data_IF_923862532125
#
_entry.id   IF_923862532125
#
_cell.length_a   1.000
_cell.length_b   1.000
_cell.length_c   1.000
_cell.angle_alpha   90.00
_cell.angle_beta   90.00
_cell.angle_gamma   90.00
#
_symmetry.space_group_name_H-M   'P 1'
#
loop_
_entity.id
_entity.type
_entity.pdbx_description
1 polymer ?
#
# COMPACT_ATOMS: atom_id res chain seq x y z
N UNK A 1 9.67 19.55 7.54
CA UNK A 1 11.30 18.37 7.25
C UNK A 1 12.46 19.14 7.70
N UNK A 2 12.89 18.13 8.59
CA UNK A 2 14.35 18.24 9.27
C UNK A 2 15.37 19.03 8.61
N UNK A 3 16.45 19.61 9.12
CA UNK A 3 17.53 19.58 8.43
C UNK A 3 18.73 19.90 9.17
N UNK A 4 20.17 19.94 8.74
CA UNK A 4 21.58 19.53 9.08
C UNK A 4 21.99 21.34 8.87
N UNK A 5 21.10 22.20 8.67
CA UNK A 5 22.46 23.55 7.95
C UNK A 5 22.56 23.74 8.88
N UNK A 6 22.20 24.22 10.16
CA UNK A 6 23.21 24.70 11.44
C UNK A 6 24.46 24.15 11.64
N UNK A 7 24.37 22.70 11.07
CA UNK A 7 25.71 21.98 11.94
C UNK A 7 26.75 21.91 10.58
N UNK A 8 25.98 21.66 9.44
CA UNK A 8 27.16 22.05 8.03
C UNK A 8 27.65 23.14 8.31
N UNK A 9 26.95 24.12 8.80
CA UNK A 9 27.63 25.52 8.49
C UNK A 9 28.34 25.70 9.76
N UNK A 10 28.15 25.02 10.57
CA UNK A 10 29.35 25.15 11.82
C UNK A 10 30.48 24.35 11.33
N UNK A 11 30.21 23.58 11.15
CA UNK A 11 31.28 22.38 10.55
C UNK A 11 32.64 23.03 9.72
N UNK A 12 31.95 24.18 8.55
CA UNK A 12 32.28 25.01 7.86
C UNK A 12 33.10 26.45 8.35
N UNK A 13 32.91 26.66 9.61
CA UNK A 13 32.99 27.97 10.60
C UNK A 13 32.64 29.02 9.53
N UNK A 14 31.45 29.19 9.32
CA UNK A 14 30.57 29.65 8.52
C UNK A 14 29.52 30.44 9.18
N UNK A 15 29.63 32.03 9.13
CA UNK A 15 28.31 32.65 9.87
C UNK A 15 26.94 32.51 8.99
N UNK A 16 25.96 32.66 9.41
CA UNK A 16 24.67 32.48 8.93
C UNK A 16 24.70 33.34 7.74
N UNK A 17 24.88 35.45 7.72
CA UNK A 17 25.46 35.80 6.70
C UNK A 17 26.26 35.40 5.64
N UNK A 18 27.07 35.26 5.64
CA UNK A 18 28.10 34.41 4.80
C UNK A 18 26.88 33.03 4.14
N UNK A 19 26.60 32.38 4.74
CA UNK A 19 25.90 31.28 4.04
C UNK A 19 24.66 32.23 3.33
N UNK A 20 23.89 32.89 3.93
CA UNK A 20 22.68 33.39 2.86
C UNK A 20 23.14 34.32 1.94
N UNK A 21 24.22 35.00 1.89
CA UNK A 21 24.87 35.39 1.12
C UNK A 21 25.31 34.32 -0.31
N UNK A 22 26.21 33.33 -0.07
CA UNK A 22 26.60 31.99 -0.65
C UNK A 22 25.44 31.50 -1.55
N UNK A 23 24.21 31.37 -0.98
CA UNK A 23 22.91 30.34 -1.21
C UNK A 23 22.31 31.78 -2.05
N UNK A 24 22.62 32.93 -1.72
CA UNK A 24 21.49 33.87 -2.85
C UNK A 24 20.39 34.25 -2.14
N UNK A 25 20.14 33.59 -0.40
CA UNK A 25 18.74 34.08 0.25
C UNK A 25 18.97 34.95 1.49
N UNK A 26 18.24 35.91 2.07
CA UNK A 26 18.19 36.66 3.32
C UNK A 26 18.30 35.41 4.65
N UNK A 27 19.25 36.35 5.34
CA UNK A 27 19.74 35.80 6.86
C UNK A 27 18.67 35.45 7.33
N UNK A 28 17.64 36.44 7.55
CA UNK A 28 15.83 35.68 7.94
C UNK A 28 15.80 34.47 7.70
N UNK A 29 15.70 34.31 5.98
CA UNK A 29 15.28 32.54 5.62
C UNK A 29 16.37 31.79 6.29
N UNK A 30 17.69 32.09 6.55
CA UNK A 30 18.65 31.11 7.05
C UNK A 30 18.32 31.01 8.57
N UNK A 31 18.06 31.96 9.17
CA UNK A 31 17.71 31.33 10.80
C UNK A 31 16.15 30.84 10.76
N UNK A 32 15.34 31.13 9.91
CA UNK A 32 14.22 30.55 10.22
C UNK A 32 14.32 28.99 9.69
N UNK A 33 14.96 28.68 8.17
CA UNK A 33 15.59 27.07 8.55
C UNK A 33 15.77 26.33 9.63
N UNK A 34 17.04 27.11 9.57
CA UNK A 34 18.17 26.40 11.01
C UNK A 34 17.02 26.31 12.31
N UNK A 35 16.16 26.82 12.30
CA UNK A 35 15.21 26.47 13.30
C UNK A 35 13.77 25.82 13.09
N UNK A 36 13.86 25.40 12.15
CA UNK A 36 12.84 24.20 11.41
C UNK A 36 11.33 24.93 10.82
N UNK A 37 11.16 26.83 10.96
CA UNK A 37 10.02 27.63 11.24
C UNK A 37 9.92 27.51 9.55
N UNK A 38 10.76 27.34 8.68
CA UNK A 38 10.69 27.59 7.26
C UNK A 38 10.97 26.80 6.41
N UNK A 39 9.99 26.03 5.62
CA UNK A 39 10.60 25.01 4.67
C UNK A 39 10.59 25.87 3.46
N UNK A 40 12.51 25.84 3.50
CA UNK A 40 12.53 26.21 1.54
C UNK A 40 12.27 25.74 0.24
N UNK A 41 12.27 26.22 -0.32
CA UNK A 41 12.08 25.97 -2.00
C UNK A 41 12.73 25.17 -2.15
N UNK A 42 12.64 24.33 -3.58
CA UNK A 42 13.85 23.32 -3.81
C UNK A 42 14.46 23.66 -4.30
N UNK A 43 14.79 25.21 -5.07
CA UNK A 43 16.06 26.01 -5.60
C UNK A 43 16.64 26.48 -4.58
N UNK A 44 15.94 26.69 -3.68
CA UNK A 44 17.04 27.33 -2.12
C UNK A 44 17.60 26.18 -1.34
N UNK A 45 16.92 25.10 -1.17
CA UNK A 45 17.44 23.83 -0.63
C UNK A 45 18.84 23.03 -2.01
N UNK A 46 18.63 22.96 -3.00
CA UNK A 46 19.52 22.68 -4.23
C UNK A 46 21.22 24.02 -3.63
N UNK A 47 20.88 24.92 -3.65
CA UNK A 47 21.82 26.43 -3.53
C UNK A 47 22.49 26.13 -2.08
N UNK A 48 21.83 25.97 -1.05
CA UNK A 48 21.89 25.26 -0.06
C UNK A 48 22.78 24.23 0.17
N UNK A 49 22.61 23.24 -0.53
CA UNK A 49 23.37 21.90 -0.49
C UNK A 49 24.65 22.25 -1.15
N UNK A 50 24.67 23.12 -2.23
CA UNK A 50 25.82 23.14 -3.35
C UNK A 50 26.30 23.90 -2.64
N UNK A 51 26.37 24.91 -1.41
CA UNK A 51 26.99 25.62 -0.25
C UNK A 51 27.96 24.56 0.03
N UNK A 52 27.35 23.58 0.55
CA UNK A 52 27.98 22.81 1.11
C UNK A 52 28.75 21.57 0.68
N UNK A 53 28.70 21.50 -0.74
CA UNK A 53 29.04 20.39 -1.32
C UNK A 53 28.74 19.17 -1.29
N UNK A 54 27.35 18.92 -0.72
CA UNK A 54 26.79 17.56 -0.57
C UNK A 54 25.24 17.40 -1.01
N UNK A 55 24.72 16.58 -1.30
CA UNK A 55 23.46 16.11 -2.06
C UNK A 55 22.24 16.87 -0.86
N UNK A 56 21.17 17.10 -1.60
CA UNK A 56 20.43 17.69 -0.80
C UNK A 56 19.59 17.03 0.10
N UNK A 57 19.86 15.81 -0.08
CA UNK A 57 18.95 14.52 0.99
C UNK A 57 20.08 14.66 2.46
N UNK A 58 21.39 14.97 2.06
CA UNK A 58 22.21 15.18 3.08
C UNK A 58 21.83 16.15 4.15
N UNK A 59 21.45 17.39 3.09
CA UNK A 59 20.60 18.44 4.39
C UNK A 59 19.92 18.29 5.11
N UNK A 60 18.22 18.45 4.03
CA UNK A 60 17.41 18.21 4.21
C UNK A 60 16.32 17.01 4.22
N UNK A 61 15.95 16.78 5.30
CA UNK A 61 15.45 15.28 5.46
C UNK A 61 14.10 15.74 5.69
N UNK A 62 12.98 14.34 5.30
CA UNK A 62 11.53 14.49 6.25
C UNK A 62 11.48 14.67 7.78
N UNK A 63 10.91 15.51 8.19
CA UNK A 63 10.18 15.13 9.53
C UNK A 63 10.14 14.12 9.74
N UNK A 64 10.31 13.01 10.81
CA UNK A 64 9.51 11.70 11.02
C UNK A 64 8.23 12.00 11.20
N UNK A 65 7.53 13.03 10.28
CA UNK A 65 6.02 13.04 10.17
C UNK A 65 5.76 11.51 9.86
N UNK A 66 5.06 10.64 10.60
CA UNK A 66 4.17 9.45 10.62
C UNK A 66 3.93 9.02 8.87
N UNK A 67 4.48 9.36 7.92
CA UNK A 67 4.92 8.57 6.25
C UNK A 67 5.28 7.02 6.84
N UNK A 68 5.79 6.60 7.68
CA UNK A 68 6.50 5.30 8.22
C UNK A 68 6.59 5.33 10.11
N UNK A 69 5.42 5.40 10.37
CA UNK A 69 5.04 4.78 11.63
C UNK A 69 4.68 3.41 11.16
N UNK A 70 5.87 2.42 10.99
CA UNK A 70 4.94 1.17 11.20
C UNK A 70 4.46 1.02 12.39
N UNK A 71 3.58 0.52 12.72
CA UNK A 71 2.58 -0.26 13.74
C UNK A 71 3.84 -1.31 13.90
N UNK A 72 4.27 -1.15 15.34
CA UNK A 72 5.18 -2.67 15.48
C UNK A 72 3.87 -3.82 15.71
N UNK A 73 2.87 -3.72 14.80
CA UNK A 73 1.65 -4.57 15.27
C UNK A 73 0.92 -4.94 13.97
N UNK A 74 1.46 -5.47 12.99
CA UNK A 74 0.66 -5.55 11.77
C UNK A 74 1.38 -6.54 10.90
N UNK A 75 2.73 -7.10 11.36
CA UNK A 75 3.71 -8.16 9.85
C UNK A 75 3.24 -9.51 10.15
N UNK A 76 2.40 -10.27 8.90
CA UNK A 76 1.74 -11.40 9.06
C UNK A 76 0.53 -11.08 9.82
N UNK A 77 -0.39 -10.43 9.77
CA UNK A 77 -2.05 -10.25 10.55
C UNK A 77 -2.73 -10.48 9.11
N UNK A 78 -4.18 -11.26 9.17
CA UNK A 78 -4.93 -12.13 8.35
C UNK A 78 -5.62 -10.55 8.31
N UNK A 79 -6.47 -9.96 7.40
CA UNK A 79 -7.05 -8.79 7.58
C UNK A 79 -8.85 -9.12 6.85
N UNK A 80 -9.94 -9.48 8.33
CA UNK A 80 -10.55 -9.62 7.88
C UNK A 80 -11.87 -9.17 6.77
N UNK A 81 -11.54 -7.75 6.70
CA UNK A 81 -12.65 -6.89 5.75
C UNK A 81 -11.75 -5.39 5.73
N UNK A 82 -12.10 -4.46 4.77
CA UNK A 82 -11.22 -3.11 4.04
C UNK A 82 -12.24 -1.85 5.22
N UNK A 83 -13.19 -2.58 6.28
CA UNK A 83 -13.69 -1.32 7.58
C UNK A 83 -12.73 -1.63 8.59
N UNK A 84 -11.75 -2.81 8.67
CA UNK A 84 -10.84 -2.68 9.63
C UNK A 84 -9.94 -1.70 10.12
N UNK A 85 -10.30 -1.46 11.86
CA UNK A 85 -9.43 0.32 12.21
C UNK A 85 -7.91 0.26 11.61
N UNK A 86 -7.27 -0.83 11.34
CA UNK A 86 -5.86 -0.62 10.95
C UNK A 86 -5.62 0.35 9.82
N UNK A 87 -6.66 0.01 8.88
CA UNK A 87 -7.24 0.61 7.52
C UNK A 87 -7.63 2.21 7.35
N UNK A 88 -8.03 2.20 8.51
CA UNK A 88 -8.29 3.56 8.08
C UNK A 88 -7.72 4.90 7.94
N UNK A 89 -6.36 4.84 8.59
CA UNK A 89 -5.72 6.00 7.23
C UNK A 89 -5.08 6.09 6.77
N UNK A 90 -5.31 4.54 5.80
CA UNK A 90 -4.54 4.18 4.99
C UNK A 90 -5.46 4.67 3.37
N UNK A 91 -4.72 5.30 2.31
CA UNK A 91 -5.35 6.01 0.79
C UNK A 91 -4.56 4.57 0.00
N UNK A 92 -5.64 4.70 -0.87
CA UNK A 92 -4.73 3.67 -2.38
C UNK A 92 -5.26 4.51 -3.22
N UNK A 93 -4.12 5.05 -4.13
CA UNK A 93 -4.60 6.38 -5.06
C UNK A 93 -4.88 7.77 -4.32
N UNK A 94 -6.29 7.92 -4.77
CA UNK A 94 -6.47 9.36 -3.88
C UNK A 94 -7.96 9.36 -3.19
N UNK A 95 -8.20 7.99 -2.76
CA UNK A 95 -9.63 7.58 -2.12
C UNK A 95 -8.89 6.70 -1.10
N UNK A 96 -9.69 6.47 0.50
CA UNK A 96 -9.43 5.64 1.30
C UNK A 96 -9.53 4.17 1.35
N UNK A 97 -8.66 3.33 1.54
CA UNK A 97 -8.30 1.91 1.27
C UNK A 97 -9.73 1.24 2.04
N UNK A 98 -10.76 2.12 2.89
CA UNK A 98 -12.21 1.36 2.94
C UNK A 98 -13.06 1.09 1.88
N UNK A 99 -12.96 2.16 0.66
CA UNK A 99 -13.67 1.78 -0.22
C UNK A 99 -13.08 1.41 -1.54
N UNK A 100 -11.52 1.29 -1.35
CA UNK A 100 -11.47 0.76 -2.76
C UNK A 100 -10.28 -0.21 -2.96
N UNK A 101 -9.89 -0.54 -1.21
CA UNK A 101 -8.39 -1.28 -1.22
C UNK A 101 -8.77 -2.83 -1.62
N UNK A 102 -9.95 -3.31 -2.21
CA UNK A 102 -10.36 -5.12 -1.82
C UNK A 102 -9.18 -5.72 -2.55
N UNK A 103 -8.21 -5.44 -3.81
CA UNK A 103 -7.62 -6.20 -4.10
C UNK A 103 -6.15 -6.19 -2.90
N UNK A 104 -5.94 -4.69 -2.29
CA UNK A 104 -4.79 -4.83 -1.57
C UNK A 104 -5.10 -5.23 -0.13
N UNK A 105 -5.55 -5.20 0.00
CA UNK A 105 -6.47 -6.47 1.44
C UNK A 105 -6.32 -7.69 0.77
N UNK A 106 -6.81 -8.08 -0.15
CA UNK A 106 -6.60 -9.82 -1.14
C UNK A 106 -5.02 -9.64 -1.17
N UNK A 107 -4.41 -9.11 -1.38
CA UNK A 107 -2.68 -9.05 -1.87
C UNK A 107 -1.87 -9.31 -0.74
N UNK A 108 -2.21 -8.29 0.38
CA UNK A 108 -1.58 -8.97 1.97
C UNK A 108 -2.28 -9.88 2.91
N UNK A 109 -3.25 -10.39 2.61
CA UNK A 109 -3.92 -11.61 3.12
C UNK A 109 -3.56 -12.90 2.15
N UNK A 110 -3.29 -13.01 0.94
CA UNK A 110 -2.67 -13.85 0.80
C UNK A 110 -1.29 -14.24 0.17
N UNK A 111 -0.27 -13.19 0.78
CA UNK A 111 1.11 -13.08 1.16
C UNK A 111 1.31 -13.68 2.33
N UNK A 112 -0.23 -12.99 3.37
CA UNK A 112 0.25 -13.26 4.67
C UNK A 112 0.24 -14.93 4.34
N UNK A 113 -1.21 -15.84 4.10
CA UNK A 113 -1.56 -16.86 4.18
C UNK A 113 -0.30 -17.93 3.66
N UNK A 114 0.42 -17.16 2.18
CA UNK A 114 1.60 -18.12 2.00
C UNK A 114 3.05 -18.00 2.93
N UNK A 115 2.70 -17.51 4.14
CA UNK A 115 3.98 -17.19 5.47
C UNK A 115 4.78 -16.03 4.84
N UNK A 116 4.20 -15.17 3.93
CA UNK A 116 5.42 -13.78 3.75
C UNK A 116 4.75 -12.74 4.94
N UNK A 117 5.79 -11.90 5.58
CA UNK A 117 5.44 -10.55 6.23
C UNK A 117 5.21 -9.44 4.83
N UNK A 118 3.91 -9.24 5.18
CA UNK A 118 3.76 -8.22 3.98
C UNK A 118 2.48 -7.17 5.27
N UNK A 119 3.05 -5.92 4.59
CA UNK A 119 2.01 -4.83 5.44
C UNK A 119 0.92 -4.83 4.14
N UNK A 120 -0.67 -3.71 4.34
CA UNK A 120 -1.41 -3.48 3.46
C UNK A 120 -0.56 -2.04 2.94
N UNK A 121 0.14 -1.33 3.55
CA UNK A 121 0.97 0.25 3.35
C UNK A 121 1.72 -0.47 2.03
N UNK A 122 2.51 -1.77 2.68
CA UNK A 122 3.76 -2.05 1.46
C UNK A 122 3.11 -2.42 0.37
N UNK A 123 2.12 -2.91 -0.13
CA UNK A 123 1.15 -3.61 -0.85
C UNK A 123 0.68 -2.16 -1.64
N UNK A 124 0.01 -1.26 -0.84
CA UNK A 124 -0.57 -0.07 -1.37
C UNK A 124 0.40 0.66 -2.49
N UNK A 125 1.45 0.68 -1.58
CA UNK A 125 2.56 1.71 -2.41
C UNK A 125 3.38 0.78 -3.20
N UNK A 126 3.39 -0.22 -3.49
CA UNK A 126 3.66 -0.88 -4.30
C UNK A 126 2.47 -1.23 -5.52
N UNK A 127 1.76 -1.37 -5.58
CA UNK A 127 0.53 -1.22 -6.47
C UNK A 127 0.06 0.44 -7.02
N UNK A 128 0.66 1.22 -5.90
CA UNK A 128 0.92 2.58 -6.62
C UNK A 128 1.64 3.07 -7.42
N UNK A 129 3.11 2.69 -7.13
CA UNK A 129 4.32 2.76 -7.90
C UNK A 129 4.56 2.15 -9.59
N UNK A 130 3.69 0.75 -9.23
CA UNK A 130 3.27 0.56 -10.35
C UNK A 130 2.64 -0.02 -11.55
N UNK A 131 1.34 1.61 -11.07
CA UNK A 131 0.57 2.14 -11.90
C UNK A 131 -0.91 1.46 -11.72
N UNK A 132 -0.96 0.59 -10.83
CA UNK A 132 -1.85 -0.42 -10.05
C UNK A 132 -3.53 0.45 -10.26
N UNK A 133 -3.79 1.53 -9.70
CA UNK A 133 -4.93 1.86 -9.38
C UNK A 133 -5.71 2.58 -10.81
N UNK A 134 -6.82 1.85 -10.13
CA UNK A 134 -7.47 2.60 -11.67
C UNK A 134 -8.05 3.72 -11.21
N UNK A 135 -7.95 4.82 -12.73
CA UNK A 135 -8.81 5.95 -11.97
C UNK A 135 -8.66 6.96 -11.19
N UNK A 136 -6.86 6.77 -10.62
CA UNK A 136 -6.54 6.89 -8.86
C UNK A 136 -7.07 7.07 -8.08
N UNK A 137 -7.46 5.50 -7.99
CA UNK A 137 -8.14 4.38 -7.40
C UNK A 137 -9.49 4.66 -7.04
N UNK A 138 -10.21 5.72 -7.66
CA UNK A 138 -11.76 5.31 -7.38
C UNK A 138 -12.40 4.09 -7.81
N UNK A 139 -11.86 3.38 -8.60
CA UNK A 139 -12.37 2.12 -9.17
C UNK A 139 -11.63 0.63 -8.72
N UNK A 140 -10.73 1.09 -7.51
CA UNK A 140 -10.10 0.07 -6.84
C UNK A 140 -8.65 -0.35 -8.26
N UNK A 141 -8.36 -1.63 -8.22
CA UNK A 141 -7.58 -2.49 -8.81
C UNK A 141 -8.02 -3.11 -10.05
N UNK A 142 -7.44 -3.36 -11.24
CA UNK A 142 -8.04 -4.41 -11.98
C UNK A 142 -7.63 -5.94 -11.84
N UNK A 143 -8.32 -6.32 -11.63
CA UNK A 143 -8.08 -7.84 -10.82
C UNK A 143 -7.26 -8.64 -11.68
N UNK A 144 -7.12 -8.33 -13.24
CA UNK A 144 -6.12 -9.45 -13.84
C UNK A 144 -4.81 -8.52 -14.15
N UNK A 145 -4.23 -7.79 -13.30
CA UNK A 145 -3.15 -7.17 -12.95
C UNK A 145 -2.24 -7.62 -11.47
N UNK A 146 -2.95 -7.97 -10.53
CA UNK A 146 -2.63 -9.32 -9.56
C UNK A 146 -1.70 -10.27 -10.08
N UNK A 147 -1.86 -11.11 -10.54
CA UNK A 147 -0.50 -11.88 -10.94
C UNK A 147 0.91 -10.66 -11.50
N UNK A 148 1.13 -9.96 -11.63
CA UNK A 148 2.39 -8.95 -11.95
C UNK A 148 2.40 -9.10 -10.47
N UNK A 149 1.81 -8.81 -10.03
CA UNK A 149 2.43 -8.07 -8.30
C UNK A 149 3.06 -10.00 -7.48
N UNK A 150 2.49 -10.83 -7.75
CA UNK A 150 2.52 -12.14 -6.98
C UNK A 150 3.96 -12.80 -7.95
N UNK A 151 3.68 -12.45 -9.32
CA UNK A 151 5.03 -12.77 -9.76
C UNK A 151 6.58 -11.89 -9.50
N UNK A 152 6.65 -10.75 -9.17
CA UNK A 152 7.58 -10.09 -8.83
C UNK A 152 8.26 -10.50 -7.53
N UNK A 153 6.91 -10.91 -6.42
CA UNK A 153 7.02 -11.71 -5.16
C UNK A 153 7.93 -13.21 -5.14
N UNK A 154 8.00 -13.85 -6.25
CA UNK A 154 8.20 -15.08 -6.23
C UNK A 154 7.04 -16.34 -6.16
N UNK A 155 5.76 -15.68 -6.26
CA UNK A 155 4.55 -16.83 -6.47
C UNK A 155 3.90 -16.57 -7.65
N UNK A 156 3.57 -17.88 -7.88
CA UNK A 156 3.04 -18.63 -8.85
C UNK A 156 1.68 -18.19 -8.68
N UNK A 157 1.22 -17.47 -9.85
CA UNK A 157 -0.23 -17.65 -10.20
C UNK A 157 -0.95 -18.59 -11.28
N UNK A 158 -1.48 -19.79 -10.70
CA UNK A 158 -2.26 -20.51 -11.89
C UNK A 158 -3.42 -20.26 -12.07
N UNK A 159 -4.21 -19.82 -13.26
CA UNK A 159 -5.30 -19.85 -13.35
C UNK A 159 -5.89 -21.31 -13.46
N UNK A 160 -7.37 -20.52 -12.26
CA UNK A 160 -7.88 -21.90 -11.91
C UNK A 160 -9.60 -21.84 -12.98
N UNK A 161 -10.31 -23.47 -12.68
CA UNK A 161 -11.61 -23.14 -13.53
C UNK A 161 -12.26 -23.05 -12.63
N UNK A 162 -13.86 -22.63 -13.07
CA UNK A 162 -14.76 -22.55 -12.12
C UNK A 162 -15.92 -23.91 -11.63
N UNK A 163 -15.36 -25.19 -12.38
CA UNK A 163 -16.11 -26.51 -11.97
C UNK A 163 -15.02 -27.33 -10.92
N UNK A 164 -13.50 -26.86 -11.19
CA UNK A 164 -12.84 -27.74 -10.48
C UNK A 164 -11.88 -26.76 -9.78
N UNK A 165 -11.83 -26.47 -8.42
CA UNK A 165 -10.65 -26.29 -7.40
C UNK A 165 -9.73 -27.29 -7.15
N UNK A 166 -8.79 -26.97 -7.42
CA UNK A 166 -7.52 -28.00 -7.42
C UNK A 166 -7.19 -28.68 -6.34
N UNK A 167 -8.20 -28.39 -5.38
CA UNK A 167 -7.50 -28.93 -3.71
C UNK A 167 -7.39 -28.02 -2.44
N UNK A 168 -6.74 -28.58 -2.06
CA UNK A 168 -6.33 -27.33 -0.97
C UNK A 168 -5.35 -26.47 -1.65
N UNK A 169 -5.23 -25.16 -0.70
CA UNK A 169 -4.44 -24.34 -1.06
C UNK A 169 -4.46 -22.84 -0.83
N UNK A 170 -3.52 -21.80 -0.87
CA UNK A 170 -4.52 -20.32 -1.01
C UNK A 170 -5.30 -20.00 -2.52
N UNK A 171 -5.27 -19.25 -2.53
CA UNK A 171 -6.23 -18.72 -3.67
C UNK A 171 -6.74 -17.24 -3.42
N UNK A 172 -6.29 -16.59 -4.50
CA UNK A 172 -7.13 -15.28 -4.88
C UNK A 172 -8.38 -15.29 -6.02
N UNK A 173 -9.72 -14.92 -5.10
CA UNK A 173 -10.96 -15.01 -6.09
C UNK A 173 -11.37 -13.45 -6.78
N UNK A 174 -11.96 -12.89 -7.43
CA UNK A 174 -12.29 -12.16 -7.79
C UNK A 174 -13.64 -12.53 -8.43
N UNK A 175 -14.96 -12.04 -8.18
CA UNK A 175 -16.31 -12.03 -8.36
C UNK A 175 -17.30 -11.05 -8.68
N UNK A 176 -17.88 -10.82 -9.52
CA UNK A 176 -18.88 -10.10 -8.90
C UNK A 176 -20.70 -10.37 -9.11
N UNK A 177 -21.68 -9.67 -8.14
CA UNK A 177 -23.04 -10.18 -8.11
C UNK A 177 -23.55 -10.31 -9.18
N UNK A 178 -24.11 -10.83 -9.90
CA UNK A 178 -24.79 -10.82 -11.03
C UNK A 178 -26.14 -9.87 -10.93
N UNK A 179 -26.29 -8.73 -11.77
CA UNK A 179 -27.43 -7.70 -11.53
C UNK A 179 -28.43 -8.22 -12.39
N UNK A 180 -29.56 -8.86 -11.16
CA UNK A 180 -30.50 -8.19 -11.21
C UNK A 180 -31.11 -6.92 -10.70
N UNK A 181 -31.12 -5.95 -11.33
CA UNK A 181 -31.78 -4.97 -11.09
C UNK A 181 -31.22 -3.78 -9.68
N UNK A 182 -30.25 -3.02 -9.42
CA UNK A 182 -30.19 -1.63 -9.16
C UNK A 182 -28.87 -1.14 -8.56
N UNK A 183 -28.07 -1.56 -8.09
CA UNK A 183 -26.71 -1.58 -7.95
C UNK A 183 -25.83 -1.53 -8.51
N UNK A 184 -24.75 -1.12 -8.77
CA UNK A 184 -23.43 -1.23 -9.56
C UNK A 184 -22.52 -1.40 -8.83
N UNK A 185 -22.33 -2.81 -8.33
CA UNK A 185 -21.27 -3.00 -7.72
C UNK A 185 -20.16 -4.20 -8.49
N UNK A 186 -19.28 -3.52 -8.27
CA UNK A 186 -17.95 -3.73 -8.87
C UNK A 186 -17.73 -5.13 -8.46
N UNK A 187 -16.20 -5.93 -9.86
CA UNK A 187 -15.45 -6.53 -9.18
C UNK A 187 -15.23 -7.13 -7.73
N UNK A 188 -15.29 -7.77 -6.75
CA UNK A 188 -14.80 -7.77 -5.56
C UNK A 188 -13.72 -8.57 -5.65
N UNK A 189 -12.81 -8.27 -4.53
CA UNK A 189 -11.75 -9.44 -5.02
C UNK A 189 -11.37 -9.86 -3.23
N UNK A 190 -11.13 -11.29 -3.36
CA UNK A 190 -11.00 -11.74 -2.20
C UNK A 190 -9.44 -13.16 -1.33
N UNK A 191 -8.63 -12.95 -1.02
CA UNK A 191 -8.03 -14.18 -0.41
C UNK A 191 -9.20 -14.89 0.15
N UNK A 192 -8.74 -16.39 -0.21
CA UNK A 192 -9.10 -17.67 0.57
C UNK A 192 -8.07 -18.63 0.59
N UNK A 193 -8.40 -19.30 1.98
CA UNK A 193 -7.45 -20.73 2.14
C UNK A 193 -8.50 -21.90 2.22
N UNK A 194 -8.11 -22.64 1.12
CA UNK A 194 -9.26 -24.19 0.72
C UNK A 194 -8.05 -25.54 1.96
N UNK A 195 -9.23 -26.07 3.05
CA UNK A 195 -8.79 -27.30 3.36
C UNK A 195 -9.63 -28.50 3.16
N UNK A 196 -9.57 -29.75 3.54
CA UNK A 196 -10.10 -30.43 3.85
C UNK A 196 -11.97 -30.53 4.61
N UNK A 197 -11.67 -29.55 5.53
CA UNK A 197 -12.47 -29.16 6.33
C UNK A 197 -13.28 -27.83 5.78
N UNK A 198 -13.20 -27.22 4.44
CA UNK A 198 -13.41 -26.25 3.78
C UNK A 198 -12.81 -25.19 3.57
N UNK A 199 -13.85 -23.86 2.74
CA UNK A 199 -12.75 -23.08 2.51
C UNK A 199 -13.25 -21.22 3.68
N UNK A 200 -11.51 -21.04 4.10
CA UNK A 200 -12.02 -19.65 5.08
C UNK A 200 -11.50 -18.38 3.85
N UNK A 201 -12.50 -17.73 3.68
CA UNK A 201 -12.19 -16.18 3.07
C UNK A 201 -12.45 -14.97 3.82
N UNK A 202 -11.07 -14.18 3.72
CA UNK A 202 -11.06 -12.88 4.10
C UNK A 202 -11.73 -11.72 2.94
N UNK A 203 -12.01 -10.59 3.87
CA UNK A 203 -12.84 -9.45 2.91
C UNK A 203 -13.88 -9.79 2.09
N UNK A 204 -14.69 -10.58 2.69
CA UNK A 204 -15.89 -10.88 1.89
C UNK A 204 -16.99 -9.30 1.97
N UNK A 205 -16.98 -9.15 3.06
CA UNK A 205 -17.66 -7.72 2.79
C UNK A 205 -16.90 -6.81 3.85
N UNK A 206 -16.68 -5.57 3.53
CA UNK A 206 -15.97 -4.79 3.98
C UNK A 206 -16.00 -4.54 5.66
N UNK A 207 -17.15 -5.08 6.23
CA UNK A 207 -16.90 -4.47 7.55
C UNK A 207 -16.81 -5.58 8.22
N UNK A 208 -16.00 -6.78 7.43
CA UNK A 208 -15.82 -7.89 8.50
C UNK A 208 -14.78 -8.06 9.13
N UNK A 209 -15.46 -8.69 10.33
CA UNK A 209 -14.54 -9.03 11.91
C UNK A 209 -13.53 -9.89 12.11
N UNK A 210 -13.79 -11.07 11.52
CA UNK A 210 -13.70 -12.42 11.00
C UNK A 210 -13.60 -12.87 9.33
N UNK A 211 -12.96 -13.70 9.42
CA UNK A 211 -13.36 -14.47 8.34
C UNK A 211 -14.36 -15.53 8.06
N UNK A 212 -14.74 -15.57 7.03
CA UNK A 212 -16.08 -16.16 6.11
C UNK A 212 -15.77 -17.45 5.93
N UNK A 213 -16.42 -18.44 6.67
CA UNK A 213 -16.44 -19.98 6.75
C UNK A 213 -17.54 -20.44 5.86
N UNK A 214 -16.84 -21.37 4.54
CA UNK A 214 -17.57 -22.26 3.98
C UNK A 214 -17.63 -23.62 3.83
N UNK A 215 -18.68 -24.36 3.86
CA UNK A 215 -17.84 -25.96 3.02
C UNK A 215 -17.38 -25.87 2.28
N UNK A 216 -17.68 -25.34 1.04
CA UNK A 216 -17.44 -25.61 -0.79
C UNK A 216 -17.18 -23.78 -1.15
N UNK A 217 -16.42 -23.91 -2.85
CA UNK A 217 -16.58 -23.07 -3.02
C UNK A 217 -18.38 -22.89 -3.83
N UNK A 218 -18.76 -23.18 -3.96
CA UNK A 218 -20.28 -23.44 -4.45
C UNK A 218 -21.35 -22.43 -3.76
N UNK A 219 -20.95 -22.93 -2.55
CA UNK A 219 -21.86 -22.46 -1.32
C UNK A 219 -21.28 -20.61 -0.86
N UNK A 220 -20.21 -21.01 -1.49
CA UNK A 220 -19.40 -19.35 -1.11
C UNK A 220 -19.77 -18.14 -2.44
N UNK A 221 -19.55 -19.18 -3.82
CA UNK A 221 -20.42 -18.38 -4.84
C UNK A 221 -21.69 -17.71 -4.97
N UNK A 222 -22.64 -18.96 -4.43
CA UNK A 222 -24.07 -18.19 -4.26
C UNK A 222 -24.27 -17.68 -5.16
N UNK A 223 -24.23 -18.53 -6.37
CA UNK A 223 -24.29 -17.85 -7.99
C UNK A 223 -23.61 -16.65 -8.38
N UNK A 224 -22.80 -16.08 -7.79
CA UNK A 224 -22.20 -14.78 -8.06
C UNK A 224 -21.14 -15.40 -8.95
N UNK A 225 -21.34 -14.16 -10.54
CA UNK A 225 -20.41 -14.52 -11.48
C UNK A 225 -18.76 -14.47 -11.32
N UNK A 226 -18.00 -15.61 -11.27
CA UNK A 226 -16.43 -15.47 -11.45
C UNK A 226 -16.21 -14.79 -12.05
N UNK A 227 -15.19 -13.84 -11.63
CA UNK A 227 -13.97 -12.82 -12.83
C UNK A 227 -12.89 -13.23 -12.96
N UNK A 228 -12.13 -13.87 -11.73
CA UNK A 228 -11.20 -14.46 -11.83
C UNK A 228 -11.03 -15.42 -11.14
N UNK A 229 -9.85 -16.66 -10.66
CA UNK A 229 -9.37 -16.92 -9.87
C UNK A 229 -8.43 -17.77 -10.00
N UNK A 230 -7.33 -18.06 -8.99
CA UNK A 230 -6.02 -17.99 -9.28
C UNK A 230 -5.53 -19.12 -7.65
N UNK A 231 -5.08 -20.10 -8.30
CA UNK A 231 -4.47 -20.72 -7.02
C UNK A 231 -2.51 -20.42 -7.25
N UNK A 232 -2.66 -19.98 -5.67
CA UNK A 232 -0.91 -19.38 -5.34
C UNK A 232 -0.16 -20.33 -4.73
N UNK A 233 0.67 -20.43 -4.76
CA UNK A 233 2.12 -21.38 -4.65
C UNK A 233 3.51 -20.57 -4.29
N UNK A 234 3.75 -20.23 -3.37
CA UNK A 234 5.33 -19.78 -3.14
C UNK A 234 6.44 -20.93 -3.62
N UNK A 235 7.57 -20.76 -4.51
CA UNK A 235 8.24 -21.69 -4.98
C UNK A 235 9.43 -21.66 -3.85
#
# INVERSE_FOLDING_TARGET
>A
MRNRVAELRRERNMRQEELAAAAGISRQSIIAIEKGRFNPSLEAAIRIARCFGVPVEAVFFPEADGWRCRPETGEGRLIAGQGAPELAHITYGGYPLRYNGGEVVAACNAMTLLGAAVSPEDVAGEFEDNGMPLLGGALGTDPRRLPDYFAAHGVTCTPCRRDRLPGEGVFLCSYAALPLLREVRGVHTVALRVTAAGAAVWNERDGDTEPALYPDMPSFLKGKALAALYLLRKE
#
